data_IF_083842880120
#
_entry.id   IF_083842880120
#
_cell.length_a   1.000
_cell.length_b   1.000
_cell.length_c   1.000
_cell.angle_alpha   90.00
_cell.angle_beta   90.00
_cell.angle_gamma   90.00
#
_symmetry.space_group_name_H-M   'P 1'
#
loop_
_entity.id
_entity.type
_entity.pdbx_description
1 polymer ?
#
# COMPACT_ATOMS: atom_id res chain seq x y z
N UNK A 1 6.61 -1.21 20.53
CA UNK A 1 4.94 -1.61 20.76
C UNK A 1 3.66 -0.94 21.31
N UNK A 2 3.11 -1.16 20.48
CA UNK A 2 1.83 0.05 20.85
C UNK A 2 0.91 -0.88 22.07
N UNK A 3 0.09 -0.43 23.34
CA UNK A 3 -0.46 -1.44 24.11
C UNK A 3 -1.88 -1.65 23.31
N UNK A 4 -2.31 -1.46 22.16
CA UNK A 4 -3.47 -2.64 21.38
C UNK A 4 -3.12 -2.82 20.49
N UNK A 5 -1.58 -3.33 20.31
CA UNK A 5 -1.24 -4.63 19.12
C UNK A 5 -1.92 -5.94 19.05
N UNK A 6 -2.12 -6.27 20.07
CA UNK A 6 -3.09 -7.42 20.67
C UNK A 6 -4.09 -7.14 19.65
N UNK A 7 -5.17 -5.80 19.73
CA UNK A 7 -6.53 -5.85 19.72
C UNK A 7 -6.17 -5.54 17.77
N UNK A 8 -5.33 -4.68 17.21
CA UNK A 8 -4.54 -4.89 16.04
C UNK A 8 -4.51 -5.86 15.16
N UNK A 9 -3.97 -6.96 15.80
CA UNK A 9 -3.53 -8.48 15.59
C UNK A 9 -5.01 -9.28 14.97
N UNK A 10 -5.54 -9.20 16.39
CA UNK A 10 -7.37 -9.72 16.25
C UNK A 10 -8.33 -9.43 15.08
N UNK A 11 -8.09 -7.72 14.93
CA UNK A 11 -8.12 -7.66 13.48
C UNK A 11 -7.85 -8.37 12.65
N UNK A 12 -6.45 -7.70 12.51
CA UNK A 12 -6.05 -8.13 10.61
C UNK A 12 -5.84 -9.26 10.79
N UNK A 13 -6.42 -10.77 11.67
CA UNK A 13 -6.70 -11.79 10.92
C UNK A 13 -8.06 -12.08 10.67
N UNK A 14 -8.94 -11.28 10.55
CA UNK A 14 -10.37 -11.40 9.43
C UNK A 14 -10.33 -11.50 8.10
N UNK A 15 -10.32 -11.96 7.34
CA UNK A 15 -10.47 -12.55 6.02
C UNK A 15 -11.76 -11.91 5.09
N UNK A 16 -11.55 -10.65 4.43
CA UNK A 16 -12.73 -9.82 3.87
C UNK A 16 -12.99 -10.76 2.41
N UNK A 17 -14.08 -10.30 2.32
CA UNK A 17 -14.45 -11.37 0.82
C UNK A 17 -15.12 -10.47 0.04
N UNK A 18 -15.50 -9.20 0.35
CA UNK A 18 -16.14 -8.09 -0.46
C UNK A 18 -15.10 -6.90 -0.16
N UNK A 19 -15.41 -5.60 -0.80
CA UNK A 19 -14.18 -4.40 -0.97
C UNK A 19 -15.65 -3.79 0.42
N UNK A 20 -16.92 -4.08 0.91
CA UNK A 20 -17.34 -3.62 2.02
C UNK A 20 -16.79 -4.02 3.39
N UNK A 21 -16.31 -5.57 3.20
CA UNK A 21 -15.43 -5.96 4.66
C UNK A 21 -14.13 -5.91 4.50
N UNK A 22 -13.42 -4.90 3.67
CA UNK A 22 -12.11 -4.16 3.27
C UNK A 22 -12.43 -2.57 4.35
N UNK A 23 -13.20 -2.18 3.72
CA UNK A 23 -13.77 -0.76 4.10
C UNK A 23 -13.65 -0.70 5.84
N UNK A 24 -14.59 -1.78 5.89
CA UNK A 24 -14.78 -1.81 7.42
C UNK A 24 -13.60 -2.40 8.50
N UNK A 25 -12.47 -3.21 7.66
CA UNK A 25 -11.47 -3.54 8.66
C UNK A 25 -10.46 -2.64 8.27
N UNK A 26 -10.57 -1.68 7.33
CA UNK A 26 -9.48 -0.74 7.69
C UNK A 26 -10.23 0.12 8.51
N UNK A 27 -11.82 0.78 8.92
CA UNK A 27 -12.15 1.77 9.95
C UNK A 27 -11.27 1.04 11.38
N UNK A 28 -11.72 -0.34 11.18
CA UNK A 28 -11.57 -0.99 12.51
C UNK A 28 -9.89 -0.47 12.97
N UNK A 29 -9.00 -0.97 11.99
CA UNK A 29 -7.91 -0.32 12.39
C UNK A 29 -7.34 1.02 12.57
N UNK A 30 -8.25 1.63 11.60
CA UNK A 30 -7.74 3.50 11.79
C UNK A 30 -8.53 3.73 13.69
N UNK A 31 -9.52 3.33 13.76
CA UNK A 31 -10.16 3.71 15.27
C UNK A 31 -9.49 2.61 16.24
N UNK A 32 -8.32 1.38 16.06
CA UNK A 32 -7.50 1.07 17.38
C UNK A 32 -6.15 2.15 17.14
N UNK A 33 -5.93 2.48 16.16
CA UNK A 33 -4.55 3.13 15.83
C UNK A 33 -4.41 4.34 16.98
N UNK A 34 -4.01 4.70 17.94
CA UNK A 34 -3.34 6.03 18.39
C UNK A 34 -2.95 7.18 16.78
N UNK A 35 -3.75 8.48 17.31
CA UNK A 35 -2.59 9.23 16.04
C UNK A 35 -1.10 9.46 16.20
N UNK A 36 -0.89 8.74 17.14
CA UNK A 36 1.07 8.64 16.94
C UNK A 36 1.17 7.43 16.70
N UNK A 37 0.79 6.57 15.99
CA UNK A 37 0.73 5.65 15.43
C UNK A 37 1.39 5.74 13.88
N UNK A 38 2.21 5.62 12.98
CA UNK A 38 3.05 5.96 11.36
C UNK A 38 1.58 4.78 10.87
N UNK A 39 1.33 4.00 11.54
CA UNK A 39 0.41 2.61 10.39
C UNK A 39 -0.98 3.90 10.50
N UNK A 40 -1.63 4.47 10.98
CA UNK A 40 -2.86 5.06 11.14
C UNK A 40 -3.09 5.99 10.03
N UNK A 41 -1.87 6.71 9.92
CA UNK A 41 -1.98 7.66 8.35
C UNK A 41 -1.31 6.98 7.22
N UNK A 42 -1.21 5.52 7.02
CA UNK A 42 -0.73 5.16 5.79
C UNK A 42 -2.43 4.20 5.85
N UNK A 43 -3.20 4.19 6.58
CA UNK A 43 -4.52 3.32 6.77
C UNK A 43 -5.78 3.84 6.59
N UNK A 44 -5.44 5.36 6.77
CA UNK A 44 -6.22 6.82 6.42
C UNK A 44 -6.59 6.84 5.08
N UNK A 45 -5.15 7.41 4.66
CA UNK A 45 -5.28 6.90 2.87
C UNK A 45 -5.64 5.88 2.42
N UNK A 46 -5.31 4.96 2.65
CA UNK A 46 -6.09 3.26 1.87
C UNK A 46 -7.42 3.43 2.23
N UNK A 47 -8.02 3.57 3.20
CA UNK A 47 -9.46 3.79 3.63
C UNK A 47 -10.27 4.30 2.35
N UNK A 48 -9.36 6.04 2.28
CA UNK A 48 -10.11 6.57 1.45
C UNK A 48 -9.78 6.40 -0.16
N UNK A 49 -9.00 5.84 -0.81
CA UNK A 49 -8.73 4.83 -1.89
C UNK A 49 -9.57 4.00 -2.06
N UNK A 50 -9.66 2.88 -1.02
CA UNK A 50 -10.65 1.64 -0.76
C UNK A 50 -12.25 2.10 -1.19
N UNK A 51 -12.38 3.48 -0.67
CA UNK A 51 -13.90 3.88 -0.72
C UNK A 51 -14.07 4.80 -2.25
N UNK A 52 -13.19 4.99 -2.70
CA UNK A 52 -13.36 5.96 -3.70
C UNK A 52 -13.86 4.38 -4.61
N UNK A 53 -12.75 3.80 -4.45
CA UNK A 53 -13.06 1.66 -5.78
C UNK A 53 -13.88 1.39 -5.37
N UNK A 54 -14.69 1.46 -4.17
CA UNK A 54 -16.22 1.11 -3.81
C UNK A 54 -17.30 1.66 -4.52
N UNK A 55 -17.44 3.12 -4.29
CA UNK A 55 -18.10 4.05 -5.06
C UNK A 55 -18.42 4.15 -6.65
N UNK A 56 -17.03 3.83 -7.28
CA UNK A 56 -16.84 3.43 -8.50
C UNK A 56 -17.40 2.24 -8.90
N UNK A 57 -17.36 1.14 -8.28
CA UNK A 57 -17.95 -0.07 -8.67
C UNK A 57 -19.62 -0.15 -8.26
N UNK A 58 -19.80 0.39 -7.33
CA UNK A 58 -21.48 0.62 -7.17
C UNK A 58 -22.29 1.14 -8.25
N UNK A 59 -21.18 1.88 -8.74
CA UNK A 59 -21.70 3.11 -9.82
C UNK A 59 -21.36 2.23 -11.05
N UNK A 60 -21.67 1.45 -11.46
CA UNK A 60 -21.01 0.16 -12.63
C UNK A 60 -20.05 1.23 -12.76
N UNK A 61 -18.98 1.72 -12.84
CA UNK A 61 -17.98 2.86 -13.33
C UNK A 61 -16.86 1.84 -14.14
N UNK A 62 -16.75 0.04 -13.87
CA UNK A 62 -15.74 -0.32 -14.51
C UNK A 62 -16.38 -1.02 -15.58
N UNK A 63 -15.31 -1.83 -16.92
CA UNK A 63 -15.49 -2.80 -17.88
C UNK A 63 -16.23 -4.37 -17.28
N UNK A 64 -15.38 -4.40 -16.57
CA UNK A 64 -15.30 -5.72 -15.43
C UNK A 64 -15.29 -5.50 -14.00
N UNK A 65 -16.09 -4.82 -13.45
CA UNK A 65 -16.03 -4.91 -11.90
C UNK A 65 -16.16 -6.14 -11.18
N UNK A 66 -16.47 -7.27 -11.39
CA UNK A 66 -16.03 -8.75 -10.81
C UNK A 66 -14.44 -8.51 -10.58
N UNK A 67 -13.86 -8.45 -11.69
CA UNK A 67 -12.50 -8.64 -11.44
C UNK A 67 -11.91 -7.56 -10.83
N UNK A 68 -12.47 -6.42 -10.98
CA UNK A 68 -11.86 -5.51 -10.30
C UNK A 68 -12.06 -5.68 -8.72
N UNK A 69 -13.06 -5.80 -8.50
CA UNK A 69 -13.66 -6.73 -6.99
C UNK A 69 -12.69 -7.33 -6.46
N UNK A 70 -11.99 -8.34 -6.88
CA UNK A 70 -11.67 -9.52 -6.48
C UNK A 70 -10.06 -8.94 -6.63
N UNK A 71 -9.77 -8.42 -7.02
CA UNK A 71 -8.47 -7.30 -6.91
C UNK A 71 -8.39 -6.46 -5.60
N UNK A 72 -9.09 -5.89 -5.43
CA UNK A 72 -9.23 -4.40 -4.01
C UNK A 72 -8.97 -5.49 -3.38
N UNK A 73 -9.88 -6.52 -2.80
CA UNK A 73 -9.98 -8.11 -1.97
C UNK A 73 -8.52 -8.33 -1.87
N UNK A 74 -8.06 -9.03 -3.14
CA UNK A 74 -6.82 -9.55 -2.60
C UNK A 74 -5.67 -9.05 -2.56
N UNK A 75 -5.73 -7.14 -2.83
CA UNK A 75 -4.59 -6.29 -2.95
C UNK A 75 -4.55 -5.68 -1.45
N UNK A 76 -6.01 -5.61 -0.48
CA UNK A 76 -5.72 -5.64 0.77
C UNK A 76 -5.34 -6.82 1.51
N UNK A 77 -5.51 -7.72 1.40
CA UNK A 77 -5.00 -9.27 1.82
C UNK A 77 -3.52 -8.62 2.11
N UNK A 78 -2.67 -8.35 1.07
CA UNK A 78 -1.45 -8.41 1.28
C UNK A 78 -1.18 -7.08 2.70
N UNK A 79 -1.81 -5.77 2.75
CA UNK A 79 -1.49 -5.08 4.06
C UNK A 79 -1.77 -5.80 5.15
N UNK A 80 -3.05 -6.45 5.47
CA UNK A 80 -2.93 -6.97 6.55
C UNK A 80 -2.04 -8.07 6.93
N UNK A 81 -2.09 -9.21 5.61
CA UNK A 81 -0.73 -9.89 6.17
C UNK A 81 0.38 -9.60 6.33
N UNK A 82 0.86 -8.19 5.85
CA UNK A 82 1.91 -7.24 6.27
C UNK A 82 2.09 -6.95 7.99
N UNK A 83 0.62 -6.36 8.49
CA UNK A 83 0.15 -5.67 9.33
C UNK A 83 0.46 -7.24 10.67
N UNK A 84 0.10 -8.27 10.20
CA UNK A 84 -0.04 -9.48 10.80
C UNK A 84 1.56 -10.31 11.36
N UNK A 85 2.01 -10.17 10.16
CA UNK A 85 3.58 -10.59 9.94
C UNK A 85 4.48 -9.74 10.87
N UNK A 86 4.20 -8.57 10.85
CA UNK A 86 4.67 -7.28 11.93
C UNK A 86 4.81 -7.49 13.17
N UNK A 87 3.87 -7.49 13.46
CA UNK A 87 3.33 -7.81 15.08
C UNK A 87 3.26 -8.98 15.41
N UNK A 88 3.52 -10.08 14.54
CA UNK A 88 3.44 -11.61 15.12
C UNK A 88 5.65 -11.74 15.39
N UNK A 89 6.16 -11.26 14.31
CA UNK A 89 7.41 -11.08 14.80
C UNK A 89 7.79 -10.88 15.66
N UNK A 90 7.25 -10.11 16.49
CA UNK A 90 7.82 -9.67 18.42
C UNK A 90 7.38 -10.82 19.17
N UNK A 91 6.81 -11.76 18.54
CA UNK A 91 6.62 -12.74 19.15
C UNK A 91 7.25 -14.30 19.09
N UNK A 92 7.27 -14.32 17.37
CA UNK A 92 7.87 -15.45 16.72
C UNK A 92 8.93 -15.05 16.12
N UNK A 93 10.19 -15.45 16.43
CA UNK A 93 11.50 -15.34 15.36
C UNK A 93 11.11 -16.17 14.10
N UNK A 94 11.31 -14.75 13.00
CA UNK A 94 11.40 -15.73 11.48
C UNK A 94 10.22 -15.19 11.10
N UNK A 95 8.94 -15.40 11.59
CA UNK A 95 7.60 -14.69 11.18
C UNK A 95 7.84 -13.01 10.83
N UNK A 96 8.07 -12.59 9.73
CA UNK A 96 7.79 -10.95 9.74
C UNK A 96 7.36 -10.75 8.06
N UNK A 97 6.98 -8.87 8.59
CA UNK A 97 6.22 -8.46 7.34
C UNK A 97 7.70 -8.35 6.17
N UNK A 98 7.31 -8.02 4.73
CA UNK A 98 8.27 -7.98 3.58
C UNK A 98 9.19 -6.62 3.99
N UNK A 99 10.32 -6.46 3.46
CA UNK A 99 11.25 -5.59 3.98
C UNK A 99 10.91 -3.94 4.02
N UNK A 100 10.00 -3.18 2.95
CA UNK A 100 9.74 -2.32 2.59
C UNK A 100 8.41 -2.17 3.46
N UNK A 101 7.75 -2.63 3.76
CA UNK A 101 7.30 -3.03 5.54
C UNK A 101 7.42 -2.81 6.44
N UNK A 102 8.22 -3.20 6.60
CA UNK A 102 9.22 -3.45 7.77
C UNK A 102 9.88 -2.09 8.24
N UNK A 103 9.95 -1.02 7.04
CA UNK A 103 10.80 0.18 7.04
C UNK A 103 9.71 0.95 7.64
N UNK A 104 8.41 0.91 7.64
CA UNK A 104 7.16 1.70 8.38
C UNK A 104 7.26 1.00 9.83
N UNK A 105 6.68 -0.74 9.77
CA UNK A 105 6.64 -0.85 11.13
C UNK A 105 8.08 -1.01 12.46
N UNK A 106 8.75 -0.56 11.81
CA UNK A 106 10.38 -0.02 12.82
C UNK A 106 10.33 0.90 13.10
N UNK A 107 9.67 2.10 12.49
CA UNK A 107 9.72 3.63 13.32
C UNK A 107 8.25 3.55 13.18
N UNK A 108 6.95 3.33 13.23
CA UNK A 108 6.00 3.71 13.34
C UNK A 108 5.53 4.91 14.76
N UNK A 109 6.16 4.31 16.00
CA UNK A 109 6.09 4.98 16.94
C UNK A 109 7.05 6.49 16.90
N UNK A 110 7.92 7.05 15.68
CA UNK A 110 8.58 8.27 16.22
C UNK A 110 8.05 9.32 15.62
N UNK A 111 7.97 10.21 16.66
CA UNK A 111 7.01 11.26 16.71
C UNK A 111 7.74 12.37 16.11
N UNK A 112 8.90 12.53 15.54
CA UNK A 112 10.12 13.25 14.62
C UNK A 112 9.79 12.57 13.31
N UNK A 113 8.98 11.82 12.77
CA UNK A 113 8.45 11.80 11.11
C UNK A 113 6.98 12.01 11.40
N UNK A 114 7.08 12.65 10.08
CA UNK A 114 5.79 13.40 9.83
C UNK A 114 4.39 12.83 9.05
N UNK A 115 3.27 12.86 9.23
CA UNK A 115 2.32 12.07 8.84
C UNK A 115 2.22 11.14 7.28
N UNK A 116 2.38 11.87 6.54
CA UNK A 116 3.06 12.25 5.55
C UNK A 116 4.03 11.24 4.98
N UNK A 117 4.59 11.32 5.80
CA UNK A 117 5.99 10.49 5.57
C UNK A 117 5.50 8.78 5.56
N UNK A 118 4.47 8.31 6.80
CA UNK A 118 3.87 7.47 6.99
C UNK A 118 3.24 6.92 6.01
N UNK A 119 2.31 7.80 5.47
CA UNK A 119 0.86 7.61 4.60
C UNK A 119 2.10 7.17 3.20
N UNK A 120 2.85 8.23 2.50
CA UNK A 120 3.50 7.61 1.15
C UNK A 120 4.12 6.52 1.31
N UNK A 121 4.87 6.40 2.23
CA UNK A 121 6.13 5.04 2.39
C UNK A 121 5.07 3.78 2.66
N UNK A 122 3.79 3.79 3.22
CA UNK A 122 3.26 2.61 3.33
C UNK A 122 2.21 2.54 2.06
N UNK A 123 2.10 3.75 1.14
CA UNK A 123 1.27 3.29 0.02
C UNK A 123 2.70 2.83 -1.40
N UNK A 124 3.89 3.57 -0.95
CA UNK A 124 5.20 2.93 -1.47
C UNK A 124 5.47 1.50 -1.31
N UNK A 125 5.02 0.81 0.03
CA UNK A 125 5.28 -0.37 -0.28
C UNK A 125 4.14 -1.40 -0.93
N UNK A 126 2.63 -0.79 -0.80
CA UNK A 126 1.75 -1.17 -1.24
C UNK A 126 1.37 -2.05 -2.51
N UNK A 127 1.73 -0.24 -3.28
CA UNK A 127 2.07 -0.38 -4.53
C UNK A 127 3.02 -1.19 -5.33
N UNK A 128 4.31 -0.64 -4.82
CA UNK A 128 5.30 -0.85 -6.06
C UNK A 128 5.64 -2.57 -5.37
N UNK A 129 5.21 -3.17 -4.43
CA UNK A 129 5.27 -4.41 -4.09
C UNK A 129 4.29 -5.73 -4.15
N UNK A 130 3.20 -4.82 -3.35
CA UNK A 130 1.80 -5.92 -3.53
C UNK A 130 1.08 -5.85 -4.20
N UNK A 131 0.96 -4.87 -4.95
CA UNK A 131 0.36 -4.56 -5.86
C UNK A 131 0.28 -5.40 -7.36
N UNK A 132 1.62 -5.73 -7.95
CA UNK A 132 1.87 -6.54 -8.84
C UNK A 132 1.75 -8.56 -8.60
N UNK A 133 2.05 -8.06 -7.64
CA UNK A 133 2.08 -9.64 -6.93
C UNK A 133 0.28 -10.05 -6.91
N UNK A 134 -0.59 -9.12 -6.22
CA UNK A 134 -2.35 -9.17 -6.24
C UNK A 134 -2.77 -9.52 -7.82
N UNK A 135 -2.05 -8.17 -8.53
CA UNK A 135 -2.94 -8.52 -10.44
C UNK A 135 -2.57 -9.96 -10.85
N UNK A 136 -1.20 -10.49 -10.17
CA UNK A 136 -1.05 -11.73 -10.92
C UNK A 136 -1.60 -12.98 -10.31
N UNK A 137 -1.94 -12.96 -9.10
CA UNK A 137 -2.91 -13.71 -8.12
C UNK A 137 -4.03 -13.81 -8.79
N UNK A 138 -4.39 -12.60 -8.95
CA UNK A 138 -6.18 -12.34 -9.58
C UNK A 138 -6.24 -13.09 -11.08
N UNK A 139 -4.79 -12.42 -11.68
CA UNK A 139 -5.66 -12.88 -13.33
C UNK A 139 -5.06 -14.23 -13.51
N UNK A 140 -4.01 -15.06 -12.46
CA UNK A 140 -4.40 -16.68 -12.41
C UNK A 140 -5.47 -17.15 -12.02
N UNK A 141 -6.13 -16.61 -10.90
CA UNK A 141 -7.20 -17.36 -10.49
C UNK A 141 -8.36 -17.29 -11.38
N UNK A 142 -8.68 -16.26 -12.38
CA UNK A 142 -9.58 -16.13 -13.40
C UNK A 142 -9.19 -16.22 -15.03
N UNK A 143 -8.00 -16.61 -15.07
CA UNK A 143 -7.72 -17.32 -16.64
C UNK A 143 -7.64 -16.10 -17.56
N UNK A 144 -7.26 -14.69 -16.87
CA UNK A 144 -6.89 -13.68 -17.64
C UNK A 144 -5.21 -13.40 -17.61
N UNK A 145 -4.52 -12.84 -18.49
CA UNK A 145 -3.67 -12.86 -19.32
C UNK A 145 -3.42 -10.84 -18.33
N UNK A 146 -1.67 -10.43 -17.97
CA UNK A 146 -2.21 -9.17 -17.53
C UNK A 146 -1.69 -8.33 -18.82
N UNK A 147 -2.21 -7.85 -19.29
CA UNK A 147 -2.15 -6.96 -21.11
C UNK A 147 -2.44 -5.69 -20.82
N UNK A 148 -1.38 -5.44 -21.83
CA UNK A 148 -1.95 -3.20 -21.42
C UNK A 148 -2.94 -3.02 -22.55
N UNK A 149 -3.28 -3.86 -23.81
CA UNK A 149 -4.41 -4.08 -24.41
C UNK A 149 -5.86 -5.17 -23.85
N UNK A 150 -6.00 -5.07 -22.65
CA UNK A 150 -7.10 -5.18 -22.08
C UNK A 150 -7.93 -4.34 -21.00
N UNK A 151 -9.35 -5.34 -21.02
CA UNK A 151 -10.26 -4.07 -20.49
C UNK A 151 -9.75 -3.89 -19.11
N UNK A 152 -9.30 -5.33 -18.59
CA UNK A 152 -8.38 -4.93 -16.96
C UNK A 152 -7.36 -3.74 -16.74
N UNK A 153 -6.72 -3.56 -17.82
CA UNK A 153 -5.81 -2.40 -17.98
C UNK A 153 -6.46 -1.14 -17.81
N UNK A 154 -7.57 -0.93 -19.16
CA UNK A 154 -8.26 0.00 -18.70
C UNK A 154 -8.91 0.48 -17.95
N UNK A 155 -9.58 -0.46 -17.12
CA UNK A 155 -10.46 -0.67 -15.64
C UNK A 155 -9.09 0.03 -14.58
N UNK A 156 -8.43 -0.47 -14.66
CA UNK A 156 -6.73 0.11 -13.89
C UNK A 156 -6.35 1.48 -13.61
N UNK A 157 -6.17 1.84 -15.08
CA UNK A 157 -5.93 3.46 -15.11
C UNK A 157 -6.99 4.08 -15.24
N UNK A 158 -7.86 3.46 -15.53
CA UNK A 158 -9.16 4.89 -15.11
C UNK A 158 -9.11 5.21 -13.60
N UNK A 159 -8.62 4.54 -12.74
CA UNK A 159 -9.10 5.18 -11.49
C UNK A 159 -7.83 6.29 -10.95
N UNK A 160 -6.49 6.56 -12.10
CA UNK A 160 -5.39 7.08 -12.33
C UNK A 160 -5.88 8.34 -11.11
N UNK A 161 -6.57 9.45 -12.11
CA UNK A 161 -6.72 11.01 -11.75
C UNK A 161 -7.65 10.68 -10.25
N UNK A 162 -8.55 10.09 -10.11
CA UNK A 162 -9.13 9.93 -9.03
C UNK A 162 -8.03 10.01 -7.59
N UNK A 163 -7.54 8.33 -7.92
CA UNK A 163 -6.38 8.04 -7.06
C UNK A 163 -5.07 9.67 -6.60
N UNK A 164 -4.77 9.69 -7.69
CA UNK A 164 -3.67 11.48 -7.82
C UNK A 164 -4.30 12.40 -6.84
N UNK A 165 -5.99 12.27 -7.34
CA UNK A 165 -6.68 14.26 -6.29
C UNK A 165 -6.36 13.16 -4.98
N UNK A 166 -6.93 12.16 -4.97
CA UNK A 166 -6.82 11.85 -2.62
C UNK A 166 -5.41 12.02 -2.43
N UNK A 167 -4.43 11.50 -3.01
CA UNK A 167 -2.93 11.88 -2.87
C UNK A 167 -2.51 13.10 -2.60
N UNK A 168 -3.07 14.18 -3.41
CA UNK A 168 -2.22 15.25 -3.57
C UNK A 168 -3.52 16.01 -2.20
N UNK A 169 -4.56 15.90 -2.36
CA UNK A 169 -5.29 16.02 -0.66
C UNK A 169 -4.78 15.90 -0.02
N UNK A 170 -4.14 14.00 0.71
CA UNK A 170 -3.56 14.05 2.15
C UNK A 170 -1.82 14.88 2.49
N UNK A 171 -1.58 15.15 0.66
CA UNK A 171 -0.14 15.70 0.55
C UNK A 171 -0.61 17.36 1.05
N UNK A 172 -1.43 17.79 1.06
CA UNK A 172 -2.06 18.72 1.58
C UNK A 172 -2.62 18.87 2.69
N UNK A 173 -2.81 17.93 3.11
CA UNK A 173 -3.95 17.73 4.54
C UNK A 173 -2.95 17.34 5.64
N UNK A 174 -1.82 16.45 5.46
CA UNK A 174 -0.73 16.22 6.44
C UNK A 174 0.58 17.06 6.54
N UNK A 175 0.67 17.81 5.21
CA UNK A 175 1.85 18.97 4.75
C UNK A 175 2.07 20.04 6.05
N UNK A 176 0.92 20.15 6.79
CA UNK A 176 0.91 21.66 7.80
C UNK A 176 2.10 21.50 8.53
N UNK A 177 2.76 20.62 9.17
CA UNK A 177 3.53 20.41 9.83
C UNK A 177 5.28 20.79 9.31
N UNK A 178 5.31 20.63 7.91
CA UNK A 178 6.46 20.72 7.53
C UNK A 178 7.20 22.12 7.07
N UNK A 179 6.10 23.17 7.15
CA UNK A 179 6.52 24.02 6.45
C UNK A 179 7.02 25.58 7.33
N UNK A 180 7.19 25.13 8.29
CA UNK A 180 8.28 25.83 9.66
C UNK A 180 9.59 25.46 9.26
N UNK A 181 10.40 24.79 8.91
CA UNK A 181 11.87 25.14 8.90
C UNK A 181 12.22 24.54 7.72
N UNK A 182 12.75 26.07 7.19
CA UNK A 182 14.05 26.33 6.25
C UNK A 182 15.00 25.55 6.24
N UNK A 183 15.01 23.76 6.70
CA UNK A 183 16.46 23.35 6.85
C UNK A 183 16.29 22.65 5.59
N UNK A 184 17.49 22.46 4.92
CA UNK A 184 17.89 22.04 3.40
C UNK A 184 17.20 20.63 3.47
N UNK A 185 17.65 19.51 4.42
CA UNK A 185 17.05 18.60 4.82
C UNK A 185 15.64 18.22 4.64
N UNK A 186 14.70 19.18 4.87
CA UNK A 186 13.48 19.13 4.73
C UNK A 186 12.75 19.45 3.30
N UNK A 187 13.94 20.55 2.92
CA UNK A 187 13.79 20.55 1.43
C UNK A 187 13.27 19.20 0.27
N UNK A 188 14.69 18.63 0.79
CA UNK A 188 14.79 17.33 -0.14
C UNK A 188 13.45 16.21 0.47
N UNK A 189 13.29 16.25 1.38
CA UNK A 189 12.44 15.60 1.72
C UNK A 189 11.00 15.50 1.06
N UNK A 190 11.01 16.94 1.17
CA UNK A 190 9.48 17.67 0.34
C UNK A 190 9.55 17.44 -1.53
N UNK A 191 10.85 17.52 -1.69
CA UNK A 191 11.31 17.24 -2.94
C UNK A 191 11.27 15.63 -3.31
N UNK A 192 11.43 14.99 -2.72
CA UNK A 192 10.76 13.46 -2.94
C UNK A 192 9.56 12.71 -2.77
N UNK A 193 8.83 13.43 -2.23
CA UNK A 193 7.00 13.29 -1.45
C UNK A 193 6.33 14.13 -2.52
N UNK A 194 7.23 15.20 -3.13
CA UNK A 194 6.69 16.00 -4.38
C UNK A 194 6.50 15.06 -5.75
N UNK A 195 7.93 14.68 -5.61
CA UNK A 195 8.19 13.72 -7.18
C UNK A 195 7.58 12.46 -6.95
N UNK A 196 6.94 11.57 -5.93
CA UNK A 196 6.13 10.43 -6.06
C UNK A 196 4.55 10.82 -6.44
N UNK A 197 4.57 9.90 -7.21
CA UNK A 197 3.25 9.72 -8.35
C UNK A 197 2.53 8.53 -8.31
N UNK A 198 1.67 8.47 -7.82
CA UNK A 198 0.40 7.45 -8.20
C UNK A 198 0.01 6.48 -9.45
N UNK A 199 -0.01 7.58 -10.21
CA UNK A 199 -0.05 6.66 -11.43
C UNK A 199 1.37 6.34 -12.44
N UNK A 200 2.29 6.85 -11.65
CA UNK A 200 3.37 6.27 -11.77
C UNK A 200 3.78 4.68 -11.41
N UNK A 201 4.01 4.97 -10.36
CA UNK A 201 3.96 3.86 -9.22
C UNK A 201 2.69 2.88 -9.63
N UNK A 202 1.45 3.06 -9.95
CA UNK A 202 0.95 1.80 -10.62
C UNK A 202 1.00 1.36 -11.72
N UNK A 203 1.27 1.93 -12.61
CA UNK A 203 2.20 1.74 -14.15
C UNK A 203 3.34 0.69 -13.86
N UNK A 204 4.42 1.16 -13.51
CA UNK A 204 5.13 0.32 -12.81
C UNK A 204 4.71 -1.17 -12.58
N UNK A 205 3.68 -0.95 -11.15
CA UNK A 205 3.49 -2.38 -11.01
C UNK A 205 2.57 -2.91 -11.59
N UNK A 206 1.73 -2.61 -13.07
CA UNK A 206 0.95 -3.48 -14.13
C UNK A 206 2.39 -3.99 -14.90
N UNK A 207 3.60 -3.32 -15.14
CA UNK A 207 4.68 -3.81 -16.02
C UNK A 207 5.35 -4.72 -14.93
N UNK A 208 5.84 -4.83 -13.79
CA UNK A 208 5.87 -5.97 -13.34
C UNK A 208 5.06 -7.13 -12.77
N UNK A 209 3.97 -7.02 -12.61
CA UNK A 209 2.80 -7.81 -13.04
C UNK A 209 2.92 -8.68 -14.36
N UNK A 210 3.02 -8.38 -15.42
CA UNK A 210 3.21 -8.59 -16.52
C UNK A 210 4.29 -9.29 -16.47
N UNK A 211 5.27 -9.37 -16.28
CA UNK A 211 6.82 -9.75 -16.22
C UNK A 211 6.85 -11.13 -15.33
N UNK A 212 6.08 -10.94 -14.13
CA UNK A 212 5.92 -12.12 -12.76
C UNK A 212 5.22 -13.17 -13.60
N UNK A 213 4.12 -13.06 -14.71
CA UNK A 213 3.43 -13.79 -15.04
C UNK A 213 4.12 -14.54 -16.25
N UNK A 214 5.06 -13.76 -16.44
CA UNK A 214 5.80 -14.52 -17.74
C UNK A 214 6.74 -15.23 -17.11
N UNK A 215 7.08 -14.89 -15.86
CA UNK A 215 7.84 -16.27 -14.72
C UNK A 215 7.47 -16.89 -14.39
N UNK A 216 5.81 -17.53 -14.21
CA UNK A 216 4.92 -18.59 -13.43
C UNK A 216 6.05 -19.87 -14.16
N UNK A 217 6.42 -20.14 -14.84
CA UNK A 217 7.09 -21.68 -14.99
C UNK A 217 8.57 -21.32 -14.45
N UNK A 218 8.86 -20.34 -14.02
CA UNK A 218 10.63 -20.04 -13.17
C UNK A 218 10.27 -19.78 -11.88
N UNK A 219 10.00 -20.69 -10.69
CA UNK A 219 9.47 -19.96 -9.34
C UNK A 219 10.66 -20.14 -8.80
N UNK A 220 11.98 -20.13 -8.56
CA UNK A 220 13.15 -19.22 -8.47
C UNK A 220 13.64 -17.88 -9.23
N UNK A 221 13.49 -18.06 -10.55
CA UNK A 221 13.95 -16.57 -11.20
C UNK A 221 12.26 -15.61 -10.46
N UNK A 222 10.96 -15.92 -10.53
CA UNK A 222 9.84 -15.00 -9.75
C UNK A 222 10.27 -14.89 -8.48
N UNK A 223 10.20 -16.09 -7.40
CA UNK A 223 10.85 -15.54 -6.07
C UNK A 223 11.70 -13.86 -6.11
N UNK A 224 13.55 -14.59 -6.43
CA UNK A 224 14.52 -13.67 -6.62
C UNK A 224 13.56 -12.39 -7.20
N UNK A 225 12.85 -12.02 -8.52
CA UNK A 225 12.58 -10.82 -8.76
C UNK A 225 11.63 -10.49 -7.44
N UNK A 226 10.55 -11.14 -6.68
CA UNK A 226 9.93 -10.71 -5.56
C UNK A 226 10.25 -9.98 -4.82
N UNK A 227 11.87 -10.60 -4.24
CA UNK A 227 12.48 -10.29 -3.29
C UNK A 227 13.54 -8.83 -3.85
N UNK A 228 13.58 -8.64 -4.80
CA UNK A 228 14.48 -7.72 -5.73
C UNK A 228 13.29 -6.62 -5.30
N UNK A 229 12.30 -6.96 -5.78
CA UNK A 229 11.00 -5.77 -5.75
C UNK A 229 11.04 -5.02 -4.29
N UNK A 230 10.88 -5.85 -3.75
CA UNK A 230 10.69 -5.74 -1.82
C UNK A 230 11.93 -4.64 -1.52
N UNK A 231 13.34 -4.91 -1.96
CA UNK A 231 14.83 -4.75 -1.09
C UNK A 231 14.66 -3.21 -1.73
N UNK A 232 14.25 -3.29 -3.19
CA UNK A 232 14.16 -1.61 -3.57
C UNK A 232 13.22 -0.84 -3.11
N UNK A 233 11.84 -1.35 -3.15
CA UNK A 233 10.79 -0.69 -2.39
C UNK A 233 11.47 -0.58 -1.19
N UNK A 234 11.65 -1.15 -0.23
CA UNK A 234 12.46 -1.17 1.20
C UNK A 234 13.33 0.22 1.23
N UNK A 235 14.09 0.71 0.31
CA UNK A 235 15.18 1.56 -0.06
C UNK A 235 14.12 2.46 -0.06
N UNK A 236 13.73 3.03 -0.65
CA UNK A 236 12.59 3.94 -1.08
C UNK A 236 11.56 4.33 0.62
N UNK A 237 10.87 3.30 0.65
CA UNK A 237 10.30 3.75 1.87
C UNK A 237 11.45 4.22 3.47
N UNK A 238 12.73 3.60 3.08
CA UNK A 238 13.56 4.68 4.29
C UNK A 238 13.59 5.29 4.17
N UNK A 239 13.82 6.07 2.39
CA UNK A 239 14.34 7.50 2.31
C UNK A 239 12.90 8.39 2.82
N UNK A 240 11.61 8.20 2.40
CA UNK A 240 10.46 8.72 3.09
C UNK A 240 10.35 8.91 4.77
N UNK A 241 10.94 7.86 5.08
CA UNK A 241 10.75 7.96 7.14
C UNK A 241 12.13 8.29 7.05
N UNK A 242 12.57 9.66 7.20
CA UNK A 242 13.67 10.06 7.59
C UNK A 242 13.02 10.72 8.66
N UNK A 243 13.35 11.43 9.84
CA UNK A 243 13.26 11.83 11.01
C UNK A 243 13.31 13.29 10.24
N UNK A 244 12.34 14.24 10.57
CA UNK A 244 12.48 15.42 10.38
C UNK A 244 12.71 16.51 11.77
N UNK A 245 13.64 17.43 11.68
CA UNK A 245 14.24 17.75 13.10
C UNK A 245 13.02 18.81 13.49
#
# INVERSE_FOLDING_TARGET
MFPYDSALLLAVQQTPQTIADVVQLLESIQSICADGDGLKWFNGLYLDVTRAVQARVDAAGFGDPEWFAVLDVRFAGFYFAAVQGALTAEVVPGSGAPGCWQALFNVRNQAPIARIQFALAGMNAHINHDLPQAVVDVCQATGIEPQHASTQYDDYTALNATLDSLIEAAKRNLHVRLLGDALPQVSRLEDTLAAWSMSSAREAAWNNAELLEHLEDAPLVSGTFIETLDGLTAVASKTMLVPVP
#
